data_IF_037650848008
#
_entry.id   IF_037650848008
#
_cell.length_a   1.000
_cell.length_b   1.000
_cell.length_c   1.000
_cell.angle_alpha   90.00
_cell.angle_beta   90.00
_cell.angle_gamma   90.00
#
_symmetry.space_group_name_H-M   'P 1'
#
loop_
_entity.id
_entity.type
_entity.pdbx_description
1 polymer ?
#
# COMPACT_ATOMS: atom_id res chain seq x y z
N UNK A 1 10.20 6.25 4.98
CA UNK A 1 9.76 5.92 6.17
C UNK A 1 8.61 4.86 5.42
N UNK A 2 7.38 4.27 6.20
CA UNK A 2 6.35 3.43 5.91
C UNK A 2 5.54 4.30 4.89
N UNK A 3 5.63 5.57 5.28
CA UNK A 3 4.50 6.45 4.22
C UNK A 3 4.80 6.69 2.46
N UNK A 4 6.51 6.69 2.64
CA UNK A 4 6.99 6.81 1.47
C UNK A 4 7.16 5.48 0.48
N UNK A 5 7.16 4.49 1.47
CA UNK A 5 7.55 2.96 1.03
C UNK A 5 6.24 2.60 0.05
N UNK A 6 4.85 3.36 1.04
CA UNK A 6 3.82 2.41 -0.16
C UNK A 6 2.96 3.74 -0.76
N UNK A 7 3.64 5.10 -0.92
CA UNK A 7 3.71 5.89 -1.75
C UNK A 7 3.96 5.77 -3.36
N UNK A 8 5.70 4.99 -2.79
CA UNK A 8 6.40 4.57 -3.96
C UNK A 8 5.76 3.45 -4.94
N UNK A 9 5.49 2.23 -3.43
CA UNK A 9 4.56 1.06 -4.49
C UNK A 9 3.21 1.63 -5.12
N UNK A 10 2.51 2.25 -4.59
CA UNK A 10 1.30 2.68 -5.49
C UNK A 10 1.76 3.17 -6.52
N UNK A 11 2.63 4.32 -6.58
CA UNK A 11 3.26 4.64 -8.04
C UNK A 11 3.25 3.84 -9.27
N UNK A 12 4.34 2.86 -8.57
CA UNK A 12 4.65 1.89 -9.64
C UNK A 12 3.74 0.83 -10.04
N UNK A 13 2.50 0.63 -8.56
CA UNK A 13 1.40 -0.01 -9.91
C UNK A 13 0.72 0.58 -10.98
N UNK A 14 1.07 1.60 -10.83
CA UNK A 14 0.00 2.32 -11.61
C UNK A 14 0.46 2.93 -12.68
N UNK A 15 1.99 2.89 -12.61
CA UNK A 15 2.99 3.00 -13.91
C UNK A 15 2.96 1.54 -14.71
N UNK A 16 3.07 -0.13 -13.63
CA UNK A 16 2.80 -0.96 -14.47
C UNK A 16 1.10 -1.06 -15.15
N UNK A 17 0.32 0.02 -15.15
CA UNK A 17 -1.03 -0.36 -15.77
C UNK A 17 -2.33 -0.42 -15.22
N UNK A 18 -1.53 -0.87 -13.85
CA UNK A 18 -3.38 -0.70 -13.08
C UNK A 18 -3.86 0.65 -12.43
N UNK A 19 -5.21 1.14 -12.80
CA UNK A 19 -5.87 2.30 -12.53
C UNK A 19 -6.00 1.98 -11.17
N UNK A 20 -6.62 3.25 -10.69
CA UNK A 20 -6.60 3.67 -9.34
C UNK A 20 -8.01 2.79 -8.72
N UNK A 21 -9.09 2.83 -9.76
CA UNK A 21 -10.08 1.56 -9.66
C UNK A 21 -10.13 -0.09 -9.86
N UNK A 22 -9.08 -0.06 -10.02
CA UNK A 22 -8.29 -1.72 -10.03
C UNK A 22 -7.97 -2.03 -8.85
N UNK A 23 -6.96 -1.35 -8.54
CA UNK A 23 -6.17 -0.89 -6.84
C UNK A 23 -7.42 -0.59 -6.34
N UNK A 24 -8.14 0.03 -5.53
CA UNK A 24 -9.32 0.39 -5.40
C UNK A 24 -10.02 -1.24 -4.78
N UNK A 25 -10.33 -2.25 -5.88
CA UNK A 25 -10.87 -3.31 -5.66
C UNK A 25 -10.01 -4.61 -5.01
N UNK A 26 -8.77 -4.13 -5.42
CA UNK A 26 -7.99 -5.42 -4.76
C UNK A 26 -8.03 -5.06 -2.92
N UNK A 27 -7.28 -3.85 -3.15
CA UNK A 27 -7.47 -3.01 -1.34
C UNK A 27 -8.26 -3.26 -0.54
N UNK A 28 -9.83 -3.50 -1.22
CA UNK A 28 -11.29 -2.95 -0.83
C UNK A 28 -11.26 -1.86 -0.11
N UNK A 29 -10.96 -1.04 -0.93
CA UNK A 29 -11.32 0.50 0.24
C UNK A 29 -11.68 1.45 -1.72
N UNK A 30 -11.93 2.81 -0.86
CA UNK A 30 -12.55 3.72 -2.06
C UNK A 30 -11.60 4.29 -2.72
N UNK A 31 -11.92 4.34 -4.04
CA UNK A 31 -10.93 5.57 -4.95
C UNK A 31 -10.11 6.16 -4.42
N UNK A 32 -10.94 7.12 -3.37
CA UNK A 32 -9.97 8.28 -2.94
C UNK A 32 -9.10 7.84 -2.52
N UNK A 33 -8.75 6.71 -1.35
CA UNK A 33 -7.78 6.55 -0.45
C UNK A 33 -6.91 5.66 -1.17
N UNK A 34 -6.65 5.39 -2.63
CA UNK A 34 -5.66 5.11 -3.23
C UNK A 34 -4.51 6.11 -3.54
N UNK A 35 -5.12 7.22 -3.69
CA UNK A 35 -4.67 8.72 -4.01
C UNK A 35 -3.85 9.14 -2.66
N UNK A 36 -4.87 8.89 -1.44
CA UNK A 36 -4.10 9.46 -0.39
C UNK A 36 -2.90 7.85 0.19
N UNK A 37 -2.88 7.31 -0.48
CA UNK A 37 -1.72 6.22 -0.58
C UNK A 37 -0.22 6.84 -1.47
N UNK A 38 -1.09 6.91 -2.92
CA UNK A 38 0.11 7.22 -3.34
C UNK A 38 0.92 8.79 -3.19
N UNK A 39 -0.27 9.71 -2.63
CA UNK A 39 0.56 10.97 -2.10
C UNK A 39 1.10 11.26 -0.76
N UNK A 40 1.27 9.95 -0.16
CA UNK A 40 2.00 9.61 1.37
C UNK A 40 0.92 10.23 2.51
N UNK A 41 0.01 10.04 2.71
CA UNK A 41 -0.90 10.89 3.53
C UNK A 41 -1.90 10.08 3.71
N UNK A 42 -2.58 10.06 5.34
CA UNK A 42 -3.18 9.32 5.10
C UNK A 42 -3.68 8.01 5.60
N UNK A 43 -2.42 7.29 5.54
CA UNK A 43 -2.02 5.94 6.05
C UNK A 43 -2.83 5.38 7.04
N UNK A 44 -3.41 4.15 6.52
CA UNK A 44 -3.47 3.56 7.66
C UNK A 44 -3.78 1.75 7.86
N UNK A 45 -2.86 1.73 8.82
CA UNK A 45 -2.64 -0.43 8.51
C UNK A 45 -4.08 -1.03 8.86
N UNK A 46 -4.70 -1.23 7.64
CA UNK A 46 -5.72 -1.85 7.98
C UNK A 46 -5.51 -3.67 7.17
N UNK A 47 -6.23 -4.82 7.87
CA UNK A 47 -6.29 -6.08 7.28
C UNK A 47 -6.86 -6.13 5.59
N UNK A 48 -7.56 -5.16 5.17
CA UNK A 48 -7.13 -5.33 3.95
C UNK A 48 -6.32 -4.99 3.36
N UNK A 49 -5.52 -3.86 3.70
CA UNK A 49 -4.31 -3.57 3.30
C UNK A 49 -3.44 -4.37 3.44
N UNK A 50 -3.36 -5.50 4.11
CA UNK A 50 -2.32 -6.34 4.15
C UNK A 50 -3.07 -7.13 3.00
N UNK A 51 -3.73 -7.80 2.89
CA UNK A 51 -4.99 -8.79 1.60
C UNK A 51 -4.30 -7.95 0.43
N UNK A 52 -4.27 -6.47 -0.03
CA UNK A 52 -4.32 -6.51 -1.24
C UNK A 52 -2.99 -6.10 -1.42
N UNK A 53 -1.83 -6.29 -0.78
CA UNK A 53 -0.35 -6.32 -0.67
C UNK A 53 -0.11 -8.09 -0.99
N UNK A 54 -1.09 -8.65 -0.45
CA UNK A 54 -0.68 -10.35 -0.94
C UNK A 54 -1.30 -10.46 -1.82
N UNK A 55 -2.39 -10.33 -2.41
CA UNK A 55 -2.43 -10.03 -3.54
C UNK A 55 -2.34 -9.42 -5.05
N UNK A 56 -0.80 -8.43 -4.49
CA UNK A 56 0.15 -7.81 -5.29
C UNK A 56 1.28 -8.17 -5.54
N UNK A 57 1.41 -9.66 -4.62
CA UNK A 57 2.47 -10.10 -4.63
C UNK A 57 3.54 -10.01 -3.81
N UNK A 58 3.12 -8.89 -3.29
CA UNK A 58 3.91 -8.44 -1.36
C UNK A 58 3.42 -9.26 -0.19
N UNK A 59 4.61 -9.83 0.33
CA UNK A 59 4.60 -10.67 1.51
C UNK A 59 5.25 -9.40 2.87
N UNK A 60 4.58 -9.56 3.95
CA UNK A 60 5.02 -8.49 4.63
C UNK A 60 5.75 -9.39 5.87
N UNK A 61 7.19 -9.05 5.70
CA UNK A 61 7.79 -9.85 7.02
C UNK A 61 7.37 -8.73 8.09
N UNK A 62 7.47 -10.07 9.42
CA UNK A 62 7.32 -9.03 10.40
C UNK A 62 8.94 -9.23 10.90
N UNK A 63 9.54 -8.45 11.02
CA UNK A 63 10.64 -7.71 11.41
C UNK A 63 10.69 -7.50 12.58
N UNK A 64 11.51 -8.07 13.97
CA UNK A 64 11.80 -8.13 14.73
C UNK A 64 12.15 -6.42 15.36
N UNK A 65 11.65 -5.41 15.79
CA UNK A 65 12.52 -4.28 16.15
C UNK A 65 14.11 -4.08 16.86
N UNK A 66 14.80 -4.29 16.02
CA UNK A 66 15.91 -4.12 16.34
C UNK A 66 16.14 -2.58 17.35
N UNK A 67 16.03 -2.78 18.69
CA UNK A 67 16.66 -2.13 19.71
C UNK A 67 17.72 -1.14 18.82
N UNK A 68 17.64 0.40 18.73
CA UNK A 68 18.42 1.50 18.44
C UNK A 68 19.18 1.14 19.76
N UNK A 69 20.56 1.06 19.36
CA UNK A 69 21.59 0.83 20.50
C UNK A 69 22.22 2.70 20.82
#
# INVERSE_FOLDING_TARGET
MIFDDVAELMTDQMKAGKSAARLARIFQVERKTIYSYRDGCCFRLTYNFLCGLHYLGYDLALVKREKEL
#
